data_IF_414672703370
#
_entry.id   IF_414672703370
#
_cell.length_a   1.000
_cell.length_b   1.000
_cell.length_c   1.000
_cell.angle_alpha   90.00
_cell.angle_beta   90.00
_cell.angle_gamma   90.00
#
_symmetry.space_group_name_H-M   'P 1'
#
loop_
_entity.id
_entity.type
_entity.pdbx_description
1 polymer ?
#
# COMPACT_ATOMS: atom_id res chain seq x y z
N UNK A 1 9.65 12.14 10.71
CA UNK A 1 9.17 12.31 9.39
C UNK A 1 8.79 11.23 8.32
N UNK A 2 7.28 10.91 8.23
CA UNK A 2 6.37 9.82 7.86
C UNK A 2 7.10 8.85 6.72
N UNK A 3 7.79 8.10 6.77
CA UNK A 3 8.25 7.07 5.68
C UNK A 3 7.03 6.27 4.91
N UNK A 4 7.30 6.52 3.66
CA UNK A 4 6.06 6.11 2.24
C UNK A 4 6.61 5.39 1.43
N UNK A 5 5.87 3.82 1.39
CA UNK A 5 6.33 3.57 0.09
C UNK A 5 5.18 2.98 -1.25
N UNK A 6 5.35 3.39 -2.13
CA UNK A 6 4.64 2.90 -3.31
C UNK A 6 5.09 1.18 -3.57
N UNK A 7 4.28 0.52 -3.83
CA UNK A 7 4.96 -0.82 -4.29
C UNK A 7 3.59 -1.27 -5.68
N UNK A 8 4.08 -1.43 -7.21
CA UNK A 8 3.89 -1.28 -7.88
C UNK A 8 3.88 -2.62 -8.62
N UNK A 9 3.27 -3.26 -8.96
CA UNK A 9 2.97 -4.98 -9.03
C UNK A 9 2.59 -4.92 -10.93
N UNK A 10 2.73 -3.33 -11.61
CA UNK A 10 2.50 -3.72 -13.33
C UNK A 10 3.90 -4.22 -13.68
N UNK A 11 3.34 -5.54 -14.65
CA UNK A 11 4.54 -5.74 -15.61
C UNK A 11 5.07 -4.74 -16.50
N UNK A 12 4.48 -3.29 -16.68
CA UNK A 12 4.64 -2.50 -17.48
C UNK A 12 5.18 -1.33 -16.74
N UNK A 13 6.62 -0.94 -16.96
CA UNK A 13 6.88 -0.18 -16.04
C UNK A 13 6.68 1.30 -16.72
N UNK A 14 6.83 2.61 -15.61
CA UNK A 14 5.94 3.63 -15.76
C UNK A 14 4.62 3.81 -15.89
N UNK A 15 3.53 2.62 -15.47
CA UNK A 15 2.60 1.98 -15.69
C UNK A 15 1.15 3.08 -15.29
N UNK A 16 0.19 3.57 -15.48
CA UNK A 16 -0.65 3.98 -15.26
C UNK A 16 -1.22 3.85 -13.89
N UNK A 17 -1.18 2.39 -13.71
CA UNK A 17 -1.21 2.08 -11.84
C UNK A 17 0.02 2.70 -11.09
N UNK A 18 1.37 2.93 -11.69
CA UNK A 18 2.42 3.76 -10.86
C UNK A 18 1.55 5.09 -10.23
N UNK A 19 1.28 6.02 -11.63
CA UNK A 19 0.90 7.21 -11.88
C UNK A 19 -0.59 7.30 -10.83
N UNK A 20 -1.48 6.45 -10.95
CA UNK A 20 -2.49 6.69 -10.00
C UNK A 20 -2.15 6.66 -8.57
N UNK A 21 -1.13 5.48 -7.95
CA UNK A 21 -0.40 5.35 -6.61
C UNK A 21 0.63 6.78 -5.91
N UNK A 22 1.09 7.33 -7.21
CA UNK A 22 1.35 8.39 -6.76
C UNK A 22 0.96 9.71 -6.14
N UNK A 23 -0.37 9.96 -7.79
CA UNK A 23 -1.55 10.43 -7.33
C UNK A 23 -2.18 10.36 -5.77
N UNK A 24 -2.81 9.16 -5.17
CA UNK A 24 -3.29 8.87 -4.28
C UNK A 24 -1.83 10.00 -3.11
N UNK A 25 -0.73 9.06 -3.18
CA UNK A 25 0.35 10.01 -1.75
C UNK A 25 0.44 11.70 -1.88
N UNK A 26 0.63 11.76 -3.14
CA UNK A 26 0.24 13.65 -3.55
C UNK A 26 -1.00 14.32 -2.89
N UNK A 27 -2.47 13.42 -3.15
CA UNK A 27 -3.05 14.46 -2.41
C UNK A 27 -3.74 13.75 -0.75
N UNK A 28 -3.11 12.69 -0.41
CA UNK A 28 -3.48 12.24 1.00
C UNK A 28 -2.29 13.16 2.14
N UNK A 29 -1.12 13.44 1.41
CA UNK A 29 -0.03 13.93 1.86
C UNK A 29 0.45 15.08 2.02
N UNK A 30 0.22 16.04 2.36
CA UNK A 30 1.50 17.68 2.36
C UNK A 30 2.52 17.41 2.08
N UNK A 31 2.70 17.89 0.60
CA UNK A 31 4.53 18.38 -0.04
C UNK A 31 5.21 18.53 1.21
N UNK A 32 6.19 17.83 1.26
CA UNK A 32 7.43 17.71 1.93
C UNK A 32 6.98 17.52 3.48
N UNK A 33 5.81 16.51 3.75
CA UNK A 33 5.85 16.01 4.67
C UNK A 33 6.24 14.73 5.32
N UNK A 34 6.90 14.05 4.16
CA UNK A 34 7.12 12.82 4.06
C UNK A 34 8.53 12.14 3.26
N UNK A 35 8.66 11.18 3.74
CA UNK A 35 10.10 10.59 2.77
C UNK A 35 9.34 9.17 1.89
N UNK A 36 9.48 9.95 0.54
CA UNK A 36 8.80 8.74 -0.68
C UNK A 36 9.62 7.99 -1.05
N UNK A 37 9.26 6.75 -1.25
CA UNK A 37 10.14 5.31 -2.03
C UNK A 37 9.45 4.29 -3.06
N UNK A 38 9.40 4.60 -4.18
CA UNK A 38 8.84 3.77 -5.13
C UNK A 38 9.83 3.14 -5.67
N UNK A 39 8.83 1.54 -5.26
CA UNK A 39 9.16 0.57 -6.04
C UNK A 39 8.15 -0.04 -7.04
N UNK A 40 8.61 -0.09 -8.42
CA UNK A 40 7.74 -0.37 -9.87
C UNK A 40 8.90 -1.81 -9.67
N UNK A 41 7.78 -2.38 -9.75
CA UNK A 41 8.62 -4.27 -9.46
C UNK A 41 8.79 -4.71 -11.39
N UNK A 42 7.65 -4.03 -12.10
CA UNK A 42 8.74 -4.59 -13.34
C UNK A 42 10.00 -3.79 -13.31
N UNK A 43 10.75 -3.63 -12.79
CA UNK A 43 12.08 -2.73 -12.97
C UNK A 43 13.27 -4.28 -12.15
N UNK A 44 12.02 -4.75 -11.25
CA UNK A 44 13.15 -6.24 -10.51
C UNK A 44 12.45 -7.51 -11.17
N UNK A 45 11.73 -7.33 -12.15
CA UNK A 45 11.18 -8.97 -12.76
C UNK A 45 11.90 -9.81 -12.94
N UNK A 46 12.99 -9.98 -13.27
CA UNK A 46 13.86 -10.99 -13.33
C UNK A 46 14.46 -11.06 -11.87
N UNK A 47 14.25 -10.79 -10.75
CA UNK A 47 14.97 -11.48 -9.28
C UNK A 47 13.67 -11.67 -8.42
N UNK A 48 12.62 -11.24 -9.03
CA UNK A 48 10.99 -11.77 -8.42
C UNK A 48 11.20 -13.19 -7.57
N UNK A 49 11.85 -14.20 -8.56
CA UNK A 49 12.03 -15.48 -7.95
C UNK A 49 12.99 -16.09 -7.62
N UNK A 50 14.12 -15.41 -7.32
CA UNK A 50 15.67 -15.71 -7.31
C UNK A 50 15.65 -16.03 -5.54
N UNK A 51 15.85 -16.88 -4.91
CA UNK A 51 16.38 -17.04 -3.51
C UNK A 51 17.65 -18.00 -3.52
N UNK A 52 18.36 -16.80 -2.73
CA UNK A 52 18.24 -15.82 -1.50
C UNK A 52 18.31 -15.20 -2.81
N UNK A 53 17.94 -13.83 -2.45
CA UNK A 53 18.27 -12.48 -3.42
C UNK A 53 18.42 -10.91 -2.43
N UNK A 54 19.70 -10.38 -2.47
CA UNK A 54 20.12 -9.20 -1.27
C UNK A 54 18.85 -8.47 -1.87
N UNK A 55 18.98 -7.56 -3.62
CA UNK A 55 18.25 -7.21 -4.07
C UNK A 55 16.36 -7.39 -3.73
N UNK A 56 15.72 -8.02 -3.32
CA UNK A 56 14.97 -8.32 -2.78
C UNK A 56 14.67 -8.39 -1.50
N UNK A 57 15.55 -8.64 -0.56
CA UNK A 57 15.30 -8.76 0.60
C UNK A 57 15.30 -7.18 1.02
N UNK A 58 16.43 -6.16 0.26
CA UNK A 58 16.90 -4.78 0.72
C UNK A 58 14.96 -3.65 0.40
N UNK A 59 14.39 -4.65 -0.67
CA UNK A 59 13.02 -4.16 -1.00
C UNK A 59 11.70 -4.52 -0.28
N UNK A 60 12.31 -5.64 0.47
CA UNK A 60 10.97 -5.90 1.25
C UNK A 60 11.46 -5.70 2.49
N UNK A 61 12.47 -5.42 2.54
CA UNK A 61 12.86 -4.61 4.59
C UNK A 61 12.44 -3.09 4.07
N UNK A 62 13.02 -2.71 3.39
CA UNK A 62 12.50 -1.00 3.07
C UNK A 62 10.60 -1.21 3.21
N UNK A 63 10.01 -2.23 2.55
CA UNK A 63 8.27 -1.77 2.89
C UNK A 63 7.79 -2.04 3.95
N UNK A 64 8.65 -3.21 4.71
CA UNK A 64 8.27 -3.54 6.06
C UNK A 64 8.62 -2.34 7.31
N UNK A 65 10.22 -1.33 6.84
CA UNK A 65 10.04 0.03 7.34
C UNK A 65 9.36 1.06 7.36
N UNK A 66 8.44 0.83 6.50
CA UNK A 66 7.56 1.94 6.36
C UNK A 66 6.72 2.43 6.85
N UNK A 67 5.89 3.72 7.62
CA UNK A 67 5.03 3.95 7.98
C UNK A 67 3.36 4.13 7.44
N UNK A 68 3.51 3.77 5.96
CA UNK A 68 2.72 4.07 5.49
C UNK A 68 3.00 2.93 3.93
N UNK A 69 2.51 2.06 3.54
CA UNK A 69 2.34 1.55 1.82
C UNK A 69 1.30 1.76 1.31
N UNK A 70 1.54 2.10 -0.18
CA UNK A 70 -0.08 1.92 -0.96
C UNK A 70 0.55 0.71 -2.15
N UNK A 71 -0.39 -0.41 -2.07
CA UNK A 71 0.18 -1.86 -2.92
C UNK A 71 -0.85 -1.26 -4.14
N UNK A 72 -0.26 -1.09 -5.01
CA UNK A 72 -0.63 -1.33 -6.68
C UNK A 72 -0.70 -1.95 -7.73
N UNK A 73 -1.78 -2.58 -8.34
CA UNK A 73 -1.87 -3.86 -9.14
C UNK A 73 -2.38 -3.30 -10.50
N UNK A 74 -2.61 -3.71 -11.51
CA UNK A 74 -2.82 -3.76 -12.73
C UNK A 74 -4.16 -5.14 -12.22
N UNK A 75 -5.43 -5.07 -13.10
CA UNK A 75 -6.35 -6.68 -12.91
C UNK A 75 -5.77 -7.28 -14.21
N UNK A 76 -5.56 -8.40 -13.55
CA UNK A 76 -5.06 -9.09 -14.55
C UNK A 76 -6.00 -10.90 -14.11
N UNK A 77 -6.78 -10.92 -14.81
CA UNK A 77 -7.74 -12.27 -15.01
C UNK A 77 -8.43 -12.28 -13.23
N UNK A 78 -9.61 -10.98 -12.94
CA UNK A 78 -9.98 -10.54 -11.95
C UNK A 78 -9.28 -10.32 -10.45
N UNK A 79 -8.00 -10.33 -10.95
CA UNK A 79 -7.23 -10.23 -9.18
C UNK A 79 -5.91 -9.38 -9.91
N UNK A 80 -5.12 -9.40 -8.64
CA UNK A 80 -3.56 -8.34 -8.78
C UNK A 80 -2.92 -9.11 -9.50
N UNK A 81 -1.55 -8.83 -10.25
CA UNK A 81 -0.71 -9.43 -10.80
C UNK A 81 0.44 -10.85 -10.14
N UNK A 82 0.87 -12.01 -10.60
CA UNK A 82 1.72 -12.89 -10.13
C UNK A 82 2.77 -11.79 -9.91
N UNK A 83 3.20 -10.75 -10.96
CA UNK A 83 4.41 -9.97 -10.29
C UNK A 83 4.11 -9.35 -8.55
N UNK A 84 3.15 -8.82 -8.64
CA UNK A 84 2.83 -8.78 -7.21
C UNK A 84 2.87 -9.34 -5.86
N UNK A 85 2.53 -10.57 -6.39
CA UNK A 85 2.16 -12.13 -5.58
C UNK A 85 3.64 -12.43 -4.96
N UNK A 86 4.74 -12.42 -6.23
CA UNK A 86 5.64 -13.10 -5.98
C UNK A 86 6.29 -12.20 -4.78
N UNK A 87 6.35 -11.21 -5.18
CA UNK A 87 7.37 -10.20 -4.20
C UNK A 87 6.65 -10.20 -2.79
N UNK A 88 4.92 -10.21 -2.74
CA UNK A 88 4.48 -10.48 -1.45
C UNK A 88 4.55 -11.46 -0.95
N UNK A 89 5.10 -12.76 -1.23
CA UNK A 89 4.99 -13.98 -1.23
C UNK A 89 6.52 -14.17 -0.22
N UNK A 90 7.42 -13.26 -0.14
CA UNK A 90 9.26 -12.86 0.16
C UNK A 90 8.87 -13.01 1.82
N UNK A 91 7.50 -12.09 2.32
CA UNK A 91 7.40 -11.85 4.17
C UNK A 91 7.27 -13.37 4.49
N UNK A 92 7.41 -13.01 5.54
CA UNK A 92 7.08 -14.14 6.78
C UNK A 92 5.96 -13.87 7.28
N UNK A 93 4.89 -15.00 8.22
CA UNK A 93 4.04 -14.51 9.06
C UNK A 93 3.55 -13.09 9.69
N UNK A 94 3.12 -12.19 9.59
CA UNK A 94 3.19 -10.59 9.99
C UNK A 94 4.17 -9.92 9.81
N UNK A 95 4.87 -9.88 8.64
CA UNK A 95 6.17 -9.71 8.29
C UNK A 95 5.82 -7.78 7.89
N UNK A 96 4.33 -7.05 7.42
CA UNK A 96 3.80 -6.19 7.55
C UNK A 96 3.67 -5.61 8.96
N UNK A 97 3.20 -6.14 9.77
CA UNK A 97 2.80 -5.69 11.18
C UNK A 97 3.35 -4.50 11.32
N UNK A 98 2.35 -3.33 12.29
CA UNK A 98 2.51 -1.81 12.29
C UNK A 98 2.49 -1.33 11.02
N UNK A 99 2.41 -1.68 9.79
CA UNK A 99 2.06 -0.94 8.34
C UNK A 99 0.80 -0.71 8.49
N UNK A 100 1.06 0.88 7.85
CA UNK A 100 -0.47 0.88 7.78
C UNK A 100 -0.49 1.20 5.60
N UNK A 101 -1.64 -0.14 5.33
CA UNK A 101 -2.12 -0.13 3.93
C UNK A 101 -2.80 0.12 3.32
N UNK A 102 -2.94 1.01 1.97
CA UNK A 102 -3.60 1.32 1.20
C UNK A 102 -3.30 0.40 -0.51
N UNK A 103 -4.70 -0.57 -0.25
CA UNK A 103 -4.74 -1.64 -1.41
C UNK A 103 -5.16 -0.54 -2.72
N UNK A 104 -4.48 -0.42 -3.81
CA UNK A 104 -5.20 0.25 -4.86
C UNK A 104 -5.12 -1.03 -6.31
N UNK A 105 -6.27 -1.03 -7.06
CA UNK A 105 -6.33 -1.59 -8.29
C UNK A 105 -6.32 -0.85 -9.47
N UNK A 106 -6.16 -1.18 -10.54
CA UNK A 106 -6.89 -0.60 -12.10
C UNK A 106 -7.65 -1.54 -12.70
N UNK A 107 -8.92 -1.36 -13.71
CA UNK A 107 -9.21 -2.13 -14.72
C UNK A 107 -9.28 -1.40 -15.55
N UNK A 108 -10.39 -2.06 -16.84
CA UNK A 108 -10.36 -1.72 -17.66
C UNK A 108 -11.56 -1.07 -17.44
N UNK A 109 -12.79 -1.27 -17.13
CA UNK A 109 -13.92 -1.07 -16.62
C UNK A 109 -14.41 -1.45 -15.38
N UNK A 110 -15.69 -1.63 -14.60
CA UNK A 110 -16.49 -1.31 -13.21
C UNK A 110 -16.27 -3.37 -12.94
N UNK A 111 -16.17 -3.92 -13.70
CA UNK A 111 -16.63 -5.62 -13.46
C UNK A 111 -15.53 -6.27 -12.92
N UNK A 112 -14.55 -5.49 -12.11
CA UNK A 112 -13.55 -5.82 -10.99
C UNK A 112 -13.55 -5.02 -9.91
N UNK A 113 -14.78 -3.80 -9.85
CA UNK A 113 -14.28 -3.41 -9.00
C UNK A 113 -14.38 -3.61 -7.37
N UNK A 114 -15.12 -4.64 -7.07
CA UNK A 114 -14.48 -5.13 -5.76
C UNK A 114 -12.63 -5.74 -5.92
N UNK A 115 -11.88 -6.57 -6.59
CA UNK A 115 -10.69 -6.68 -6.87
C UNK A 115 -10.29 -6.37 -5.69
N UNK A 116 -9.72 -4.97 -5.46
CA UNK A 116 -8.78 -4.77 -4.40
C UNK A 116 -9.45 -4.98 -3.01
N UNK A 117 -10.98 -5.18 -2.70
CA UNK A 117 -11.31 -5.30 -1.08
C UNK A 117 -11.38 -7.38 -1.13
N UNK A 118 -11.76 -7.44 -1.99
CA UNK A 118 -11.92 -9.40 -1.86
C UNK A 118 -10.47 -9.75 -2.15
N UNK A 119 -9.52 -9.53 -2.92
CA UNK A 119 -8.48 -10.21 -3.15
C UNK A 119 -6.98 -9.60 -2.48
N UNK A 120 -6.63 -8.05 -2.62
CA UNK A 120 -5.56 -7.63 -2.05
C UNK A 120 -5.50 -7.55 -0.84
N UNK A 121 -6.92 -6.40 -0.55
CA UNK A 121 -6.98 -6.47 1.15
C UNK A 121 -6.54 -6.88 1.78
N UNK A 122 -7.36 -8.85 1.71
CA UNK A 122 -6.94 -9.94 2.65
C UNK A 122 -5.82 -10.08 2.93
N UNK A 123 -4.95 -10.16 1.37
CA UNK A 123 -3.61 -10.49 1.01
C UNK A 123 -3.03 -9.94 2.22
N UNK A 124 -2.58 -8.35 2.48
CA UNK A 124 -1.97 -7.39 2.49
C UNK A 124 -1.95 -7.64 4.36
N UNK A 125 -3.35 -7.98 4.59
CA UNK A 125 -4.03 -8.48 6.54
C UNK A 125 -3.64 -9.98 6.30
N UNK A 126 -3.33 -10.81 5.88
CA UNK A 126 -2.45 -12.01 6.42
C UNK A 126 -0.83 -11.48 6.46
N UNK A 127 -0.51 -10.62 6.01
CA UNK A 127 0.86 -10.09 5.86
C UNK A 127 1.14 -9.19 7.35
N UNK A 128 -0.17 -8.94 8.03
CA UNK A 128 -0.01 -8.01 9.24
C UNK A 128 -0.28 -6.58 8.92
N UNK A 129 -0.13 -6.07 8.00
CA UNK A 129 -0.93 -5.19 7.65
C UNK A 129 -2.05 -4.41 8.27
N UNK A 130 -2.40 -3.06 8.48
CA UNK A 130 -3.61 -2.67 8.62
C UNK A 130 -3.83 -1.58 7.31
N UNK A 131 -4.97 -1.76 7.28
CA UNK A 131 -6.01 -1.41 5.83
C UNK A 131 -6.94 -0.45 6.21
N UNK A 132 -7.12 0.67 6.58
CA UNK A 132 -8.00 1.90 7.37
C UNK A 132 -9.12 2.04 6.55
N UNK A 133 -8.58 2.06 5.41
CA UNK A 133 -9.44 2.85 4.16
C UNK A 133 -10.15 2.12 3.58
N UNK A 134 -10.73 2.46 2.59
CA UNK A 134 -11.72 1.44 1.66
C UNK A 134 -10.06 1.59 0.46
N UNK A 135 -10.67 -0.26 -0.30
CA UNK A 135 -9.46 0.45 -1.35
C UNK A 135 -9.83 0.84 -2.54
N UNK A 136 -8.61 1.48 -3.61
CA UNK A 136 -9.52 2.40 -4.33
C UNK A 136 -9.14 1.28 -5.62
N UNK A 137 -10.48 1.36 -6.32
CA UNK A 137 -10.43 0.82 -7.62
C UNK A 137 -10.24 1.84 -8.79
N UNK A 138 -9.50 2.40 -10.10
CA UNK A 138 -9.31 2.90 -11.19
C UNK A 138 -9.46 2.48 -11.76
N UNK A 139 -10.79 2.72 -12.62
CA UNK A 139 -10.99 2.52 -14.25
C UNK A 139 -10.09 3.74 -15.31
N UNK A 140 -9.13 3.16 -15.84
CA UNK A 140 -7.85 3.11 -16.57
C UNK A 140 -8.53 3.84 -18.16
N UNK A 141 -9.78 3.98 -18.38
CA UNK A 141 -10.60 4.96 -19.32
C UNK A 141 -10.80 6.41 -18.41
N UNK A 142 -10.86 6.38 -17.52
CA UNK A 142 -11.08 7.79 -16.73
C UNK A 142 -9.39 9.30 -16.27
N UNK A 143 -8.27 8.05 -16.98
CA UNK A 143 -7.51 9.36 -16.60
C UNK A 143 -7.40 10.93 -16.59
N UNK A 144 -8.11 10.96 -17.32
CA UNK A 144 -8.75 12.43 -17.75
C UNK A 144 -9.30 13.06 -16.66
N UNK A 145 -9.88 12.41 -15.40
CA UNK A 145 -10.58 12.77 -14.42
C UNK A 145 -9.53 11.94 -13.62
N UNK A 146 -8.55 11.88 -13.29
CA UNK A 146 -7.88 10.87 -12.34
C UNK A 146 -7.59 11.76 -10.89
N UNK A 147 -7.41 12.95 -11.20
CA UNK A 147 -6.82 14.06 -9.99
C UNK A 147 -8.71 14.36 -9.61
N UNK A 148 -9.50 14.33 -10.23
CA UNK A 148 -11.21 14.17 -9.31
C UNK A 148 -11.16 13.14 -8.42
N UNK A 149 -11.21 11.72 -9.48
CA UNK A 149 -11.81 10.19 -8.78
C UNK A 149 -10.79 10.25 -7.17
N UNK A 150 -9.81 10.60 -7.66
CA UNK A 150 -8.62 10.45 -6.35
C UNK A 150 -8.53 10.97 -5.19
N UNK A 151 -8.89 12.69 -5.67
CA UNK A 151 -9.31 13.73 -4.79
C UNK A 151 -10.50 13.30 -3.80
N UNK A 152 -11.75 13.02 -4.51
CA UNK A 152 -12.91 12.14 -3.57
C UNK A 152 -13.12 11.03 -3.05
N UNK A 153 -12.12 10.82 -3.10
CA UNK A 153 -11.45 9.07 -2.29
C UNK A 153 -10.82 9.36 -1.00
N UNK A 154 -9.96 10.32 -1.51
CA UNK A 154 -8.58 11.01 -0.56
C UNK A 154 -9.93 11.43 1.06
N UNK A 155 -10.89 12.22 0.23
CA UNK A 155 -12.16 12.97 1.18
C UNK A 155 -12.75 11.98 1.91
N UNK A 156 -12.95 10.93 1.24
CA UNK A 156 -13.81 9.71 1.89
C UNK A 156 -13.34 9.25 2.96
N UNK A 157 -11.97 9.08 3.10
CA UNK A 157 -11.40 7.74 4.01
C UNK A 157 -10.47 8.74 4.65
N UNK A 158 -10.15 10.16 4.39
CA UNK A 158 -9.06 11.10 5.31
C UNK A 158 -9.56 10.80 6.95
N UNK A 159 -11.16 11.16 6.88
CA UNK A 159 -11.30 10.56 8.79
C UNK A 159 -11.03 9.31 9.06
N UNK A 160 -10.79 8.18 8.43
CA UNK A 160 -10.21 6.54 8.73
C UNK A 160 -8.99 6.71 9.25
N UNK A 161 -7.58 7.47 8.47
CA UNK A 161 -6.56 7.62 8.16
C UNK A 161 -6.24 8.80 9.61
N UNK A 162 -6.83 10.25 9.85
CA UNK A 162 -6.72 10.65 10.82
C UNK A 162 -7.15 10.37 12.60
N UNK A 163 -7.90 9.40 12.72
CA UNK A 163 -8.30 8.50 13.41
C UNK A 163 -7.15 7.68 14.47
N UNK A 164 -5.89 7.34 13.54
CA UNK A 164 -5.15 6.31 13.37
C UNK A 164 -4.15 6.53 14.90
N UNK A 165 -3.60 8.29 14.55
CA UNK A 165 -2.54 8.77 15.04
C UNK A 165 -3.39 8.98 17.22
N UNK A 166 -4.30 9.41 17.12
CA UNK A 166 -4.82 10.04 18.82
C UNK A 166 -5.46 8.41 18.90
N UNK A 167 -5.24 7.23 18.53
CA UNK A 167 -5.42 5.70 18.95
C UNK A 167 -4.26 5.47 19.81
N UNK A 168 -3.36 5.33 18.46
CA UNK A 168 -2.04 4.84 19.15
C UNK A 168 -1.70 5.61 20.42
N UNK A 169 -1.87 6.99 19.90
CA UNK A 169 -0.83 8.00 21.26
C UNK A 169 -1.98 7.15 22.59
N UNK A 170 -3.32 7.04 22.66
CA UNK A 170 -4.13 7.01 23.75
C UNK A 170 -3.56 5.33 24.17
N UNK A 171 -3.30 4.10 23.28
CA UNK A 171 -2.82 3.25 23.89
C UNK A 171 -1.94 2.73 24.21
N UNK A 172 -0.73 3.85 24.26
CA UNK A 172 0.72 4.04 24.09
C UNK A 172 1.29 4.60 25.82
N UNK A 173 0.17 5.51 25.83
CA UNK A 173 -0.26 6.18 27.31
C UNK A 173 -0.52 5.06 28.56
N UNK A 174 -1.44 4.24 28.25
CA UNK A 174 -2.27 3.23 29.09
C UNK A 174 -1.15 2.74 29.32
N UNK A 175 -0.57 1.88 28.46
CA UNK A 175 0.88 0.68 28.03
C UNK A 175 2.13 1.21 29.14
N UNK A 176 1.81 2.52 29.57
CA UNK A 176 3.35 3.34 29.94
C UNK A 176 2.95 3.48 31.45
N UNK A 177 1.93 3.17 31.76
CA UNK A 177 1.21 3.54 33.08
C UNK A 177 1.29 1.90 34.13
N UNK A 178 1.05 1.06 32.82
CA UNK A 178 1.15 -0.48 33.81
C UNK A 178 2.41 -0.57 33.60
N UNK A 179 3.42 -0.38 33.03
CA UNK A 179 4.90 -0.86 32.86
C UNK A 179 5.46 -0.22 34.35
N UNK A 180 5.06 1.22 34.70
CA UNK A 180 5.63 1.98 35.75
C UNK A 180 4.95 1.82 37.19
N UNK A 181 3.94 1.19 37.29
CA UNK A 181 3.46 0.45 38.48
C UNK A 181 3.82 -0.65 39.11
N UNK A 182 5.06 -1.53 38.56
CA UNK A 182 5.51 -2.66 38.75
C UNK A 182 7.09 -2.64 39.43
N UNK A 183 7.39 -1.48 40.85
CA UNK A 183 8.63 -1.31 40.70
C UNK A 183 7.66 -1.42 42.93
#
# INVERSE_FOLDING_TARGET
MLTVTIVVGNPKPNSRTLKIAETVVDKLLPSGGHDLTVIDLAEYSSHIFEWPSETMTALSDRVAASDLIVVASPTYKATYTGLLKGFLDRYAANGLRGVVAIPVMTGADATHSMGPDVNLRPLLVELGASTPTRSLYFITSQMDQMDQIVGEWVDDNAAALSMLRPLVDSVSADLSLVEGGAR
#
